data_IF_296925874133
#
_entry.id   IF_296925874133
#
_cell.length_a   1.000
_cell.length_b   1.000
_cell.length_c   1.000
_cell.angle_alpha   90.00
_cell.angle_beta   90.00
_cell.angle_gamma   90.00
#
_symmetry.space_group_name_H-M   'P 1'
#
loop_
_entity.id
_entity.type
_entity.pdbx_description
1 polymer ?
#
# COMPACT_ATOMS: atom_id res chain seq x y z
N UNK A 1 -21.40 -14.53 -8.81
CA UNK A 1 -21.33 -13.66 -9.80
C UNK A 1 -19.95 -13.39 -10.41
N UNK A 2 -20.16 -13.10 -11.84
CA UNK A 2 -18.72 -13.33 -12.74
C UNK A 2 -17.75 -11.89 -12.84
N UNK A 3 -16.45 -11.77 -12.39
CA UNK A 3 -15.94 -10.42 -12.00
C UNK A 3 -16.17 -9.94 -13.65
N UNK A 4 -16.22 -9.99 -14.61
CA UNK A 4 -16.36 -9.49 -15.83
C UNK A 4 -17.59 -8.67 -16.07
N UNK A 5 -18.63 -9.33 -15.30
CA UNK A 5 -20.25 -8.33 -15.21
C UNK A 5 -19.78 -7.23 -14.28
N UNK A 6 -19.15 -7.22 -13.46
CA UNK A 6 -19.02 -6.07 -12.46
C UNK A 6 -18.23 -5.04 -13.21
N UNK A 7 -17.25 -5.56 -14.00
CA UNK A 7 -16.44 -4.30 -15.13
C UNK A 7 -17.34 -4.07 -15.96
N UNK A 8 -18.66 -4.80 -16.46
CA UNK A 8 -19.39 -4.13 -17.52
C UNK A 8 -20.08 -3.45 -17.38
N UNK A 9 -20.69 -2.71 -16.14
CA UNK A 9 -20.95 -1.92 -15.44
C UNK A 9 -20.78 -0.84 -15.10
N UNK A 10 -19.07 -1.21 -14.73
CA UNK A 10 -17.84 -0.11 -13.99
C UNK A 10 -18.03 0.72 -14.69
N UNK A 11 -17.34 0.11 -16.01
CA UNK A 11 -16.35 0.80 -16.88
C UNK A 11 -17.79 1.23 -17.88
N UNK A 12 -17.67 2.55 -17.36
CA UNK A 12 -17.96 3.36 -18.69
C UNK A 12 -17.17 3.84 -19.51
N UNK A 13 -17.50 2.32 -20.52
CA UNK A 13 -17.03 3.05 -21.64
C UNK A 13 -17.69 3.89 -22.46
N UNK A 14 -17.11 4.99 -22.26
CA UNK A 14 -17.77 6.43 -22.95
C UNK A 14 -17.60 6.52 -24.05
N UNK A 15 -17.32 5.07 -25.07
CA UNK A 15 -17.41 4.98 -26.43
C UNK A 15 -17.06 3.58 -26.64
N UNK A 16 -17.90 3.08 -27.18
CA UNK A 16 -17.78 1.73 -27.75
C UNK A 16 -16.74 1.16 -28.87
N UNK A 17 -15.89 2.42 -28.92
CA UNK A 17 -14.63 2.63 -30.07
C UNK A 17 -13.23 3.02 -29.73
N UNK A 18 -13.22 3.60 -28.15
CA UNK A 18 -11.97 3.56 -27.85
C UNK A 18 -11.29 2.59 -27.42
N UNK A 19 -9.66 2.68 -28.32
CA UNK A 19 -8.92 1.35 -26.75
C UNK A 19 -8.76 1.81 -25.47
N UNK A 20 -8.72 0.74 -25.10
CA UNK A 20 -8.28 1.24 -23.61
C UNK A 20 -6.86 2.09 -23.01
N UNK A 21 -6.70 3.07 -23.45
CA UNK A 21 -5.52 3.94 -23.01
C UNK A 21 -5.60 4.24 -21.17
N UNK A 22 -3.87 4.30 -21.15
CA UNK A 22 -3.54 4.24 -19.71
C UNK A 22 -4.40 5.56 -19.08
N UNK A 23 -4.46 6.58 -19.93
CA UNK A 23 -5.50 7.99 -19.34
C UNK A 23 -6.68 7.28 -19.32
N UNK A 24 -7.40 6.86 -20.01
CA UNK A 24 -8.68 6.56 -19.74
C UNK A 24 -9.23 5.32 -18.82
N UNK A 25 -8.23 4.74 -18.10
CA UNK A 25 -8.32 3.71 -17.35
C UNK A 25 -8.99 3.86 -16.17
N UNK A 26 -9.68 4.54 -15.37
CA UNK A 26 -10.48 4.89 -14.19
C UNK A 26 -11.45 3.46 -13.90
N UNK A 27 -11.54 3.36 -12.62
CA UNK A 27 -12.78 2.75 -12.12
C UNK A 27 -12.97 3.51 -10.52
N UNK A 28 -14.47 3.57 -10.82
CA UNK A 28 -15.13 4.22 -9.64
C UNK A 28 -14.36 3.60 -8.27
N UNK A 29 -14.60 3.86 -7.09
CA UNK A 29 -14.05 3.79 -5.84
C UNK A 29 -14.85 2.29 -5.61
N UNK A 30 -16.71 2.90 -6.12
CA UNK A 30 -17.15 1.65 -5.75
C UNK A 30 -17.48 0.29 -6.08
N UNK A 31 -16.73 0.54 -7.47
CA UNK A 31 -16.28 -0.67 -8.33
C UNK A 31 -15.04 -1.43 -7.56
N UNK A 32 -13.61 -0.58 -7.11
CA UNK A 32 -13.14 -1.25 -6.44
C UNK A 32 -13.12 -1.93 -5.58
N UNK A 33 -14.00 -1.33 -4.58
CA UNK A 33 -14.37 -1.80 -3.29
C UNK A 33 -15.66 -3.01 -3.27
N UNK A 34 -16.35 -3.18 -4.20
CA UNK A 34 -16.94 -4.60 -5.22
C UNK A 34 -16.08 -5.41 -5.44
N UNK A 35 -15.06 -4.98 -6.38
CA UNK A 35 -14.34 -6.60 -6.81
C UNK A 35 -13.03 -7.01 -5.88
N UNK A 36 -12.99 -6.11 -4.88
CA UNK A 36 -11.71 -6.66 -4.02
C UNK A 36 -12.42 -7.24 -2.62
N UNK A 37 -14.09 -7.39 -2.19
CA UNK A 37 -14.79 -8.20 -1.15
C UNK A 37 -15.33 -9.39 -2.27
N UNK A 38 -15.28 -8.99 -3.40
CA UNK A 38 -15.82 -10.76 -4.82
C UNK A 38 -14.57 -11.31 -4.59
N UNK A 39 -13.29 -11.03 -4.75
CA UNK A 39 -12.02 -11.80 -4.39
C UNK A 39 -12.29 -12.42 -3.49
N UNK A 40 -12.45 -11.73 -2.03
CA UNK A 40 -12.39 -12.10 -0.46
C UNK A 40 -13.28 -13.13 -0.29
N UNK A 41 -14.75 -12.74 -1.01
CA UNK A 41 -15.62 -14.01 -0.81
C UNK A 41 -15.21 -15.42 -1.56
N UNK A 42 -14.51 -15.32 -2.97
CA UNK A 42 -14.61 -16.24 -3.73
C UNK A 42 -13.29 -17.14 -2.92
N UNK A 43 -12.18 -16.32 -1.71
CA UNK A 43 -11.30 -17.18 -1.95
C UNK A 43 -11.68 -17.49 0.16
N UNK A 44 -12.64 -17.25 0.47
CA UNK A 44 -13.16 -17.45 1.48
C UNK A 44 -12.28 -16.96 3.06
N UNK A 45 -12.17 -15.48 2.46
CA UNK A 45 -11.59 -14.26 3.14
C UNK A 45 -10.30 -14.56 3.25
N UNK A 46 -9.56 -15.80 2.57
CA UNK A 46 -7.76 -15.89 2.62
C UNK A 46 -7.26 -15.01 1.78
N UNK A 47 -7.79 -13.19 1.90
CA UNK A 47 -7.22 -12.80 0.38
C UNK A 47 -6.13 -11.65 1.17
N UNK A 48 -5.53 -11.90 2.68
CA UNK A 48 -4.58 -10.88 3.57
C UNK A 48 -2.85 -11.46 3.05
N UNK A 49 -3.09 -11.43 1.35
CA UNK A 49 -1.39 -11.97 1.15
C UNK A 49 -0.46 -10.81 1.00
N UNK A 50 0.49 -10.86 1.04
CA UNK A 50 1.20 -9.70 1.16
C UNK A 50 1.69 -9.00 -0.11
N UNK A 51 1.19 -8.65 -1.00
CA UNK A 51 1.22 -8.02 -2.33
C UNK A 51 1.24 -7.48 -1.70
N UNK A 52 0.42 -5.95 -0.69
CA UNK A 52 0.46 -4.39 -0.66
C UNK A 52 1.35 -4.26 0.10
N UNK A 53 2.09 -5.46 1.39
CA UNK A 53 3.63 -4.88 1.85
C UNK A 53 4.43 -4.39 1.40
N UNK A 54 4.74 -5.63 -0.23
CA UNK A 54 5.44 -5.77 -1.00
C UNK A 54 5.59 -3.60 -1.95
N UNK A 55 4.78 -3.77 -2.07
CA UNK A 55 4.55 -1.97 -2.65
C UNK A 55 4.63 -0.95 -1.67
N UNK A 56 4.77 -1.08 -0.15
CA UNK A 56 4.62 0.04 0.85
C UNK A 56 5.99 0.70 1.23
N UNK A 57 7.04 0.43 0.35
CA UNK A 57 8.69 1.00 0.49
C UNK A 57 8.07 2.64 -0.17
N UNK A 58 7.01 2.86 -0.96
CA UNK A 58 7.32 4.31 -1.82
C UNK A 58 6.08 5.13 -0.69
N UNK A 59 5.69 4.31 -0.16
CA UNK A 59 4.77 5.36 0.69
C UNK A 59 6.14 5.72 1.58
N UNK A 60 6.74 4.57 2.25
CA UNK A 60 7.99 5.33 3.39
C UNK A 60 8.86 6.20 3.40
N UNK A 61 9.06 6.35 1.86
CA UNK A 61 9.92 7.07 0.99
C UNK A 61 9.26 8.27 0.72
N UNK A 62 8.10 8.78 0.48
CA UNK A 62 7.72 9.73 -0.16
C UNK A 62 7.82 10.86 1.08
N UNK A 63 8.61 11.63 0.65
CA UNK A 63 8.41 13.33 1.07
C UNK A 63 7.29 14.19 1.29
N UNK A 64 6.05 14.36 0.90
CA UNK A 64 5.21 14.51 0.99
C UNK A 64 4.44 14.14 2.19
N UNK A 65 4.36 12.58 1.99
CA UNK A 65 3.41 11.78 3.47
C UNK A 65 4.02 12.61 4.55
N UNK A 66 3.42 12.81 5.70
CA UNK A 66 4.04 12.91 7.33
C UNK A 66 4.07 11.56 7.76
N UNK A 67 5.29 10.97 8.89
CA UNK A 67 4.74 9.99 9.28
C UNK A 67 3.55 9.54 10.13
N UNK A 68 2.95 10.91 10.48
CA UNK A 68 1.50 10.28 11.21
C UNK A 68 0.38 10.29 10.29
N UNK A 69 0.86 10.33 8.58
CA UNK A 69 -0.86 10.77 7.58
C UNK A 69 -0.11 9.08 7.21
N UNK A 70 1.23 7.98 7.50
CA UNK A 70 1.61 6.66 6.95
C UNK A 70 0.60 5.79 7.28
N UNK A 71 -0.14 6.04 8.30
CA UNK A 71 -1.45 4.82 8.58
C UNK A 71 -2.79 4.92 7.75
N UNK A 72 -2.83 6.17 7.60
CA UNK A 72 -4.07 6.26 6.59
C UNK A 72 -3.52 5.99 5.35
N UNK A 73 -2.50 6.52 4.63
CA UNK A 73 -1.96 6.21 3.48
C UNK A 73 -1.94 4.84 3.36
N UNK A 74 -1.17 4.07 4.20
CA UNK A 74 -0.88 2.68 3.71
C UNK A 74 -2.22 1.83 3.81
N UNK A 75 -3.41 2.22 4.72
CA UNK A 75 -4.75 1.40 4.85
C UNK A 75 -5.53 1.42 3.53
N UNK A 76 -5.41 3.41 3.14
CA UNK A 76 -5.68 3.27 2.01
C UNK A 76 -5.15 2.65 0.76
N UNK A 77 -4.09 2.56 0.67
CA UNK A 77 -3.42 1.69 -0.72
C UNK A 77 -3.27 0.25 -0.63
N UNK A 78 -3.67 -0.59 0.40
CA UNK A 78 -4.02 -1.80 1.01
C UNK A 78 -5.53 -2.05 0.14
N UNK A 79 -6.18 -1.49 0.81
CA UNK A 79 -7.84 -1.30 0.48
C UNK A 79 -7.61 -1.48 -1.63
N UNK A 80 -7.00 -0.98 -1.94
CA UNK A 80 -6.93 -0.96 -4.03
C UNK A 80 -7.14 -2.18 -4.13
N UNK A 81 -6.48 -3.26 -3.30
CA UNK A 81 -6.72 -4.90 -4.01
C UNK A 81 -6.78 -5.25 -2.69
N UNK A 82 -7.05 -5.23 -1.52
CA UNK A 82 -6.83 -6.71 -0.52
C UNK A 82 -8.13 -5.81 0.66
N UNK A 83 -9.43 -6.52 0.56
CA UNK A 83 -11.24 -6.32 1.48
C UNK A 83 -10.35 -6.40 3.07
N UNK A 84 -9.40 -7.30 3.28
CA UNK A 84 -9.12 -7.14 4.62
C UNK A 84 -8.37 -6.56 5.48
N UNK A 85 -8.65 -5.71 6.58
CA UNK A 85 -7.72 -4.76 7.26
C UNK A 85 -6.86 -4.91 8.06
N UNK A 86 -6.52 -6.26 7.81
CA UNK A 86 -5.28 -6.77 8.24
C UNK A 86 -4.11 -7.05 7.12
N UNK A 87 -4.63 -6.81 6.04
CA UNK A 87 -3.49 -5.95 5.04
C UNK A 87 -2.99 -4.71 5.19
N UNK A 88 -3.60 -3.74 5.38
CA UNK A 88 -3.32 -2.84 5.92
C UNK A 88 -2.61 -2.19 6.92
N UNK A 89 -2.61 -3.11 8.51
CA UNK A 89 -1.55 -2.81 9.48
C UNK A 89 -0.56 -3.69 9.08
N UNK A 90 -0.36 -4.72 7.66
CA UNK A 90 0.85 -5.15 7.81
C UNK A 90 1.52 -3.97 6.41
N UNK A 91 1.30 -3.46 5.76
CA UNK A 91 1.93 -2.45 5.33
C UNK A 91 2.44 -1.41 5.90
N UNK A 92 1.41 -1.01 7.38
CA UNK A 92 1.62 0.48 7.85
C UNK A 92 3.39 -0.22 8.47
N UNK A 93 2.92 -1.67 9.08
CA UNK A 93 4.28 -2.40 10.22
C UNK A 93 4.93 -2.33 9.07
N UNK A 94 5.45 -2.87 7.70
CA UNK A 94 6.23 -2.90 6.75
C UNK A 94 6.98 -1.10 6.73
N UNK A 95 6.18 -0.32 6.49
CA UNK A 95 6.41 0.97 5.84
C UNK A 95 6.88 1.71 6.94
N UNK A 96 6.65 1.31 8.48
CA UNK A 96 7.14 1.85 9.24
C UNK A 96 8.83 1.33 9.42
N UNK A 97 9.19 -0.25 9.63
CA UNK A 97 10.32 -0.44 9.28
C UNK A 97 11.15 0.52 8.38
N UNK A 98 10.35 0.67 7.51
CA UNK A 98 11.64 0.90 6.06
C UNK A 98 12.26 2.35 6.68
N UNK A 99 11.10 3.40 7.25
CA UNK A 99 11.26 4.28 7.79
C UNK A 99 12.43 4.24 9.02
N UNK A 100 12.05 3.95 9.64
CA UNK A 100 13.64 3.25 11.38
C UNK A 100 14.43 2.59 10.36
N UNK A 101 14.68 2.12 9.79
CA UNK A 101 15.79 1.59 8.73
C UNK A 101 17.16 2.72 7.91
N UNK A 102 16.04 3.36 7.56
CA UNK A 102 16.77 4.87 6.93
C UNK A 102 16.74 5.83 7.93
N UNK A 103 16.25 6.02 9.40
CA UNK A 103 17.02 6.97 9.87
C UNK A 103 18.02 6.52 10.55
N UNK A 104 18.40 5.05 10.75
CA UNK A 104 19.53 4.31 11.08
C UNK A 104 20.29 4.39 10.50
N UNK A 105 20.25 4.94 9.13
CA UNK A 105 21.39 5.66 8.03
C UNK A 105 22.15 7.06 9.29
N UNK A 106 21.30 7.49 9.88
CA UNK A 106 22.13 8.32 11.06
C UNK A 106 22.45 7.81 12.05
N UNK A 107 22.71 6.45 12.51
CA UNK A 107 22.75 5.65 13.80
C UNK A 107 24.51 5.66 13.03
N UNK A 108 25.17 5.72 12.14
CA UNK A 108 26.23 6.19 11.78
C UNK A 108 27.16 7.02 12.17
N UNK A 109 25.97 8.38 12.67
CA UNK A 109 26.60 9.71 13.31
C UNK A 109 26.63 8.58 15.00
N UNK A 110 25.68 8.22 15.62
CA UNK A 110 25.47 7.61 17.00
C UNK A 110 26.36 6.94 16.88
N UNK A 111 27.28 6.20 16.57
CA UNK A 111 28.57 5.48 16.39
C UNK A 111 29.84 5.87 16.89
N UNK A 112 29.81 6.96 15.80
CA UNK A 112 31.18 8.46 16.06
C UNK A 112 31.13 8.96 17.33
N UNK A 113 29.88 8.90 17.83
CA UNK A 113 29.64 9.27 19.69
C UNK A 113 30.26 8.27 20.80
N UNK A 114 30.16 6.92 20.43
CA UNK A 114 30.19 6.40 20.98
C UNK A 114 31.70 5.43 21.45
N UNK A 115 32.07 6.26 20.63
CA UNK A 115 33.79 5.81 20.39
C UNK A 115 34.83 6.97 20.88
N UNK A 116 34.46 7.91 21.08
CA UNK A 116 35.33 9.41 21.82
C UNK A 116 34.95 9.04 23.33
N UNK A 117 34.12 8.03 23.95
CA UNK A 117 33.45 7.92 25.12
C UNK A 117 34.58 6.47 25.76
N UNK A 118 35.16 5.88 24.90
CA UNK A 118 36.61 4.81 25.36
C UNK A 118 37.82 4.92 25.82
N UNK A 119 38.13 6.35 25.55
CA UNK A 119 39.57 7.13 25.84
C UNK A 119 39.25 7.48 27.51
N UNK A 120 38.60 7.30 28.27
CA UNK A 120 38.87 7.76 29.44
C UNK A 120 38.12 6.27 30.63
N UNK A 121 39.11 5.31 30.78
CA UNK A 121 39.83 4.63 31.89
C UNK A 121 39.87 3.21 31.11
#
# INVERSE_FOLDING_TARGET
MNIYKLCEGAIKRTDAQSSITRENFRFQQSTIDEIVKLAHNKYDGYTAACGPAQRSYSLAFCQYINDDDLIDCTMLEAKLTHYSPIAGQIVLNVALHYVSVSDNTTQANAKAFSEEKVLIR
#
